data_IF_833031554613
#
_entry.id   IF_833031554613
#
_cell.length_a   1.000
_cell.length_b   1.000
_cell.length_c   1.000
_cell.angle_alpha   90.00
_cell.angle_beta   90.00
_cell.angle_gamma   90.00
#
_symmetry.space_group_name_H-M   'P 1'
#
loop_
_entity.id
_entity.type
_entity.pdbx_description
1 polymer ?
#
# COMPACT_ATOMS: atom_id res chain seq x y z
N UNK A 1 -42.50 24.07 0.17
CA UNK A 1 -41.65 24.69 0.63
C UNK A 1 -41.10 23.96 2.39
N UNK A 2 -41.74 23.17 3.12
CA UNK A 2 -41.05 22.32 3.82
C UNK A 2 -40.12 21.08 3.14
N UNK A 3 -41.23 20.21 1.84
CA UNK A 3 -40.28 19.36 1.03
C UNK A 3 -39.12 19.63 0.63
N UNK A 4 -38.58 20.64 -0.01
CA UNK A 4 -37.60 21.06 -0.60
C UNK A 4 -36.73 21.83 0.64
N UNK A 5 -37.01 21.85 1.68
CA UNK A 5 -36.39 22.39 2.47
C UNK A 5 -35.57 20.60 3.69
N UNK A 6 -36.76 19.68 3.59
CA UNK A 6 -36.23 18.47 3.82
C UNK A 6 -35.33 17.73 3.09
N UNK A 7 -35.38 17.69 2.01
CA UNK A 7 -34.81 16.99 0.99
C UNK A 7 -33.43 17.67 0.98
N UNK A 8 -33.24 19.34 0.92
CA UNK A 8 -31.62 20.07 0.88
C UNK A 8 -31.25 19.19 1.89
N UNK A 9 -31.66 19.44 3.56
CA UNK A 9 -31.20 18.87 4.36
C UNK A 9 -30.68 17.33 4.33
N UNK A 10 -31.22 16.90 3.95
CA UNK A 10 -30.92 15.04 3.83
C UNK A 10 -29.69 15.10 2.63
N UNK A 11 -29.53 15.84 1.69
CA UNK A 11 -28.47 16.23 0.66
C UNK A 11 -27.55 16.49 1.51
N UNK A 12 -27.52 17.81 2.34
CA UNK A 12 -26.60 18.27 3.13
C UNK A 12 -26.24 17.30 4.13
N UNK A 13 -26.73 16.24 4.65
CA UNK A 13 -26.22 15.22 5.61
C UNK A 13 -25.94 14.14 4.82
N UNK A 14 -26.15 13.99 3.47
CA UNK A 14 -25.69 12.93 2.90
C UNK A 14 -24.08 13.36 2.69
N UNK A 15 -23.96 14.67 2.18
CA UNK A 15 -22.47 15.36 1.71
C UNK A 15 -21.64 14.99 2.74
N UNK A 16 -21.98 15.53 3.85
CA UNK A 16 -21.24 15.20 5.37
C UNK A 16 -20.88 14.21 5.84
N UNK A 17 -21.94 13.23 6.00
CA UNK A 17 -21.66 11.47 6.03
C UNK A 17 -20.39 11.32 5.11
N UNK A 18 -20.61 11.34 3.73
CA UNK A 18 -19.84 11.02 2.69
C UNK A 18 -18.33 11.80 3.22
N UNK A 19 -18.13 12.79 3.80
CA UNK A 19 -16.88 13.59 3.66
C UNK A 19 -16.48 12.44 5.13
N UNK A 20 -16.56 12.87 6.19
CA UNK A 20 -16.45 12.16 7.29
C UNK A 20 -16.16 10.84 7.14
N UNK A 21 -16.88 9.95 6.57
CA UNK A 21 -16.55 8.75 5.86
C UNK A 21 -15.12 8.41 5.31
N UNK A 22 -14.97 9.38 4.34
CA UNK A 22 -13.54 9.49 3.29
C UNK A 22 -12.41 9.76 4.41
N UNK A 23 -12.90 10.78 5.59
CA UNK A 23 -11.80 10.87 5.97
C UNK A 23 -11.32 10.27 7.21
N UNK A 24 -12.02 8.98 7.46
CA UNK A 24 -11.72 7.51 8.15
C UNK A 24 -10.52 7.13 7.53
N UNK A 25 -9.46 6.88 8.45
CA UNK A 25 -8.23 6.39 8.33
C UNK A 25 -8.37 4.88 7.54
N UNK A 26 -8.34 4.47 5.84
CA UNK A 26 -8.01 3.42 5.46
C UNK A 26 -7.12 2.31 5.92
N UNK A 27 -7.20 2.43 7.45
CA UNK A 27 -6.06 1.19 8.41
C UNK A 27 -6.72 1.38 9.69
N UNK A 28 -6.52 0.68 10.29
CA UNK A 28 -6.56 -0.02 12.11
C UNK A 28 -5.61 -0.59 12.51
N UNK A 29 -4.80 0.05 13.52
CA UNK A 29 -4.30 0.08 14.33
C UNK A 29 -4.50 -1.04 15.02
N UNK A 30 -3.50 -2.09 15.32
CA UNK A 30 -3.67 -3.67 15.98
C UNK A 30 -2.28 -3.89 16.63
N UNK A 31 -2.41 -4.79 17.66
CA UNK A 31 -1.16 -5.17 18.63
C UNK A 31 -0.38 -6.04 17.33
N UNK A 32 0.86 -6.21 17.16
CA UNK A 32 1.75 -7.02 16.56
C UNK A 32 1.30 -8.57 16.60
N UNK A 33 0.72 -9.12 15.23
CA UNK A 33 0.81 -10.31 15.06
C UNK A 33 1.37 -11.35 13.88
N UNK A 34 1.53 -12.65 13.56
CA UNK A 34 1.90 -12.72 12.26
C UNK A 34 1.12 -13.90 12.45
N UNK A 35 0.50 -14.01 11.16
CA UNK A 35 -0.71 -15.25 10.75
C UNK A 35 -1.94 -15.04 11.11
N UNK A 36 -2.55 -15.94 11.07
CA UNK A 36 -4.49 -16.08 11.24
C UNK A 36 -4.64 -17.60 12.04
N UNK A 37 -5.47 -17.63 12.74
CA UNK A 37 -5.70 -18.23 13.35
C UNK A 37 -6.30 -19.44 13.08
N UNK A 38 -7.51 -18.74 11.64
CA UNK A 38 -7.98 -19.75 10.90
C UNK A 38 -7.49 -19.87 9.31
N UNK A 39 -6.35 -19.40 9.35
CA UNK A 39 -6.08 -18.64 8.15
C UNK A 39 -5.22 -19.94 7.09
N UNK A 40 -5.39 -20.56 6.31
CA UNK A 40 -4.32 -21.19 5.85
C UNK A 40 -3.14 -20.27 4.92
N UNK A 41 -2.12 -20.81 4.78
CA UNK A 41 -1.00 -19.92 4.11
C UNK A 41 -0.84 -20.54 2.90
N UNK A 42 -0.73 -19.66 1.44
CA UNK A 42 -0.74 -19.82 0.38
C UNK A 42 0.64 -19.35 -0.38
N UNK A 43 0.62 -18.45 0.05
CA UNK A 43 2.29 -18.22 -0.41
C UNK A 43 3.08 -17.54 0.78
N UNK A 44 4.35 -17.69 0.43
CA UNK A 44 5.43 -17.03 1.34
C UNK A 44 6.66 -16.30 0.70
N UNK A 45 7.41 -15.54 -0.07
CA UNK A 45 8.38 -14.58 -0.03
C UNK A 45 9.50 -15.38 0.50
N UNK A 46 10.21 -17.05 1.11
CA UNK A 46 11.20 -17.58 1.76
C UNK A 46 11.63 -18.48 0.79
N UNK A 47 13.38 -18.65 0.63
CA UNK A 47 13.37 -20.66 0.32
C UNK A 47 13.07 -21.16 1.39
N UNK A 48 12.61 -21.85 1.83
CA UNK A 48 12.35 -23.53 2.60
C UNK A 48 12.45 -24.54 2.36
N UNK A 49 13.52 -25.12 2.74
CA UNK A 49 13.96 -26.81 1.94
C UNK A 49 13.75 -27.75 2.52
N UNK A 50 12.38 -27.40 3.46
CA UNK A 50 10.77 -28.64 3.26
C UNK A 50 9.86 -27.39 2.49
N UNK A 51 9.45 -28.03 1.27
CA UNK A 51 8.19 -26.92 1.19
C UNK A 51 6.83 -28.00 1.08
N UNK A 52 6.18 -27.28 1.72
CA UNK A 52 4.20 -27.50 1.92
C UNK A 52 3.48 -27.05 0.80
N UNK A 53 2.81 -28.82 0.79
CA UNK A 53 1.80 -28.93 -0.39
C UNK A 53 1.04 -27.69 -0.26
N UNK A 54 0.78 -26.72 -1.36
CA UNK A 54 -0.15 -25.87 -1.54
C UNK A 54 0.46 -24.54 -1.68
N UNK A 55 1.84 -24.45 -0.95
CA UNK A 55 2.31 -23.17 -0.38
C UNK A 55 2.85 -22.83 -1.79
N UNK A 56 2.94 -21.92 -2.26
CA UNK A 56 4.03 -21.02 -3.17
C UNK A 56 5.41 -20.35 -2.80
N UNK A 57 6.32 -20.51 -3.14
CA UNK A 57 7.16 -20.14 -2.70
C UNK A 57 7.98 -19.37 -3.76
N UNK A 58 8.65 -17.84 -3.00
CA UNK A 58 9.20 -16.72 -3.90
C UNK A 58 8.43 -16.58 -5.27
N UNK A 59 7.47 -17.23 -5.58
CA UNK A 59 6.93 -16.67 -6.96
C UNK A 59 6.98 -15.12 -7.25
N UNK A 60 7.35 -14.87 -8.51
CA UNK A 60 6.70 -13.18 -9.14
C UNK A 60 5.57 -13.39 -9.03
N UNK A 61 4.74 -12.89 -8.84
CA UNK A 61 3.26 -11.95 -8.91
C UNK A 61 3.54 -10.59 -9.52
N UNK A 62 2.53 -11.15 -10.59
CA UNK A 62 2.41 -10.43 -12.01
C UNK A 62 0.67 -9.51 -12.03
N UNK A 63 0.77 -8.37 -12.41
CA UNK A 63 -0.67 -7.57 -12.99
C UNK A 63 -0.07 -6.86 -13.82
N UNK A 64 -0.64 -7.71 -14.87
CA UNK A 64 -0.84 -7.51 -16.38
C UNK A 64 -1.50 -6.17 -16.98
N UNK A 65 -2.56 -5.83 -15.80
CA UNK A 65 -3.95 -4.80 -16.14
C UNK A 65 -2.70 -3.44 -15.38
N UNK A 66 -2.43 -3.65 -14.45
CA UNK A 66 -1.30 -2.41 -14.10
C UNK A 66 0.10 -1.95 -14.47
N UNK A 67 0.54 -3.46 -14.86
CA UNK A 67 2.14 -3.26 -15.31
C UNK A 67 2.85 -2.96 -14.19
N UNK A 68 2.54 -3.99 -12.93
CA UNK A 68 3.41 -3.97 -11.70
C UNK A 68 3.74 -5.69 -11.35
N UNK A 69 4.47 -5.99 -11.00
CA UNK A 69 4.86 -7.12 -10.26
C UNK A 69 5.49 -6.69 -8.82
N UNK A 70 5.25 -8.03 -8.38
CA UNK A 70 6.07 -7.80 -6.63
C UNK A 70 6.10 -9.52 -6.24
N UNK A 71 6.92 -9.22 -4.87
CA UNK A 71 6.69 -10.71 -3.95
C UNK A 71 6.64 -10.07 -2.53
N UNK A 72 4.81 -9.95 -1.96
CA UNK A 72 4.61 -10.00 -1.07
C UNK A 72 5.12 -11.38 0.00
N UNK A 73 5.41 -11.08 1.09
CA UNK A 73 6.12 -11.79 2.53
C UNK A 73 5.21 -12.89 2.37
N UNK A 74 4.02 -13.17 2.90
CA UNK A 74 2.98 -13.80 3.10
C UNK A 74 1.60 -13.40 2.53
N UNK A 75 0.97 -14.68 1.70
CA UNK A 75 -0.64 -14.68 1.86
C UNK A 75 -1.18 -15.30 2.26
N UNK A 76 -2.13 -14.86 3.42
CA UNK A 76 -2.97 -15.99 3.76
C UNK A 76 -4.36 -16.27 3.16
N UNK A 77 -5.36 -16.97 3.04
CA UNK A 77 -6.52 -17.73 2.42
C UNK A 77 -7.11 -17.49 3.63
N UNK A 78 -8.12 -16.84 3.43
CA UNK A 78 -9.05 -16.70 5.14
C UNK A 78 -10.51 -16.73 4.69
N UNK A 79 -11.24 -17.91 4.49
CA UNK A 79 -12.92 -17.96 3.60
C UNK A 79 -12.54 -17.56 2.89
N UNK A 80 -13.09 -16.18 2.27
CA UNK A 80 -13.68 -15.91 0.72
C UNK A 80 -12.90 -14.81 0.83
N UNK A 81 -11.82 -14.15 0.64
CA UNK A 81 -10.80 -13.58 0.94
C UNK A 81 -9.22 -13.47 1.03
N UNK A 82 -8.29 -12.92 0.44
CA UNK A 82 -7.07 -13.32 0.49
C UNK A 82 -6.53 -12.18 1.06
N UNK A 83 -5.67 -12.44 2.14
CA UNK A 83 -5.03 -11.40 2.44
C UNK A 83 -3.18 -11.40 2.87
N UNK A 84 -2.67 -9.93 1.78
CA UNK A 84 -1.06 -10.43 2.22
C UNK A 84 -0.61 -9.99 3.55
N UNK A 85 0.28 -10.00 3.81
CA UNK A 85 0.88 -9.59 4.63
C UNK A 85 2.35 -9.13 3.94
N UNK A 86 2.82 -7.64 5.13
CA UNK A 86 4.26 -7.45 4.78
C UNK A 86 4.95 -7.39 6.22
N UNK A 87 5.87 -7.63 6.04
CA UNK A 87 6.76 -7.62 7.34
C UNK A 87 7.45 -6.39 7.21
N UNK A 88 7.91 -5.53 8.09
CA UNK A 88 8.94 -4.26 8.20
C UNK A 88 9.90 -4.49 9.04
N UNK A 89 11.43 -4.17 8.97
CA UNK A 89 12.25 -4.16 10.39
C UNK A 89 12.04 -3.06 10.66
N UNK A 90 11.85 -2.16 10.20
CA UNK A 90 11.25 -0.62 11.19
C UNK A 90 10.36 -0.86 12.59
N UNK A 91 10.43 0.01 12.94
CA UNK A 91 9.37 0.38 14.00
C UNK A 91 8.59 1.62 13.25
N UNK A 92 6.87 1.65 13.36
CA UNK A 92 5.98 2.59 13.04
C UNK A 92 6.29 3.50 13.97
N UNK A 93 6.01 5.07 13.56
CA UNK A 93 6.09 6.39 14.30
C UNK A 93 4.74 6.68 14.62
N UNK A 94 4.18 6.76 15.71
CA UNK A 94 2.95 7.43 16.32
C UNK A 94 1.73 6.09 15.71
N UNK A 95 0.42 6.30 15.34
CA UNK A 95 -0.34 5.73 15.00
C UNK A 95 -0.86 5.59 14.01
N UNK A 96 0.11 5.62 13.03
CA UNK A 96 0.21 5.47 11.61
C UNK A 96 0.83 4.54 10.98
N UNK A 97 0.51 4.15 9.92
CA UNK A 97 1.53 3.36 8.73
C UNK A 97 2.14 4.86 8.39
N UNK A 98 3.86 4.06 7.38
CA UNK A 98 4.07 4.72 6.50
C UNK A 98 3.42 4.74 4.91
N UNK A 99 2.90 6.03 4.39
CA UNK A 99 2.58 6.03 3.39
C UNK A 99 2.98 4.88 1.88
N UNK A 100 4.27 4.98 1.91
CA UNK A 100 5.03 4.12 1.05
C UNK A 100 4.82 2.81 1.42
N UNK A 101 4.58 2.27 3.01
CA UNK A 101 4.29 0.71 2.98
C UNK A 101 3.12 0.53 2.61
N UNK A 102 1.84 0.92 2.94
CA UNK A 102 0.33 1.55 2.44
C UNK A 102 0.32 1.24 1.14
N UNK A 103 1.00 2.07 0.14
CA UNK A 103 1.03 2.12 -1.17
C UNK A 103 1.54 0.72 -1.88
N UNK A 104 2.82 0.31 -1.05
CA UNK A 104 3.61 -1.17 -1.55
C UNK A 104 2.61 -1.85 -1.61
N UNK A 105 1.85 -2.31 -0.01
CA UNK A 105 0.89 -3.12 0.17
C UNK A 105 -0.64 -2.47 -0.55
N UNK A 106 -0.81 -1.75 -1.16
CA UNK A 106 -2.23 -1.31 -2.12
C UNK A 106 -1.94 -2.25 -3.72
N UNK A 107 -0.53 -1.86 -3.74
CA UNK A 107 0.15 -2.91 -4.99
C UNK A 107 -0.09 -4.33 -5.19
N UNK A 108 -0.11 -5.06 -3.59
CA UNK A 108 -0.08 -6.12 -3.74
C UNK A 108 -1.54 -6.57 -3.71
N UNK A 109 -2.71 -5.54 -3.30
CA UNK A 109 -4.10 -5.63 -3.64
C UNK A 109 -4.54 -6.44 -4.93
N UNK A 110 -3.80 -4.63 -5.61
CA UNK A 110 -4.00 -5.59 -7.42
C UNK A 110 -3.37 -6.56 -8.21
N UNK A 111 -1.99 -7.04 -7.72
CA UNK A 111 -1.13 -8.10 -7.91
C UNK A 111 -1.93 -9.62 -7.50
N UNK A 112 -2.94 -9.51 -6.54
CA UNK A 112 -2.96 -10.59 -5.64
C UNK A 112 -4.47 -10.97 -6.48
N UNK A 113 -5.39 -9.77 -6.53
CA UNK A 113 -6.69 -10.28 -7.04
C UNK A 113 -6.53 -10.43 -8.69
N UNK A 114 -5.80 -10.20 -9.52
CA UNK A 114 -5.61 -10.45 -10.77
C UNK A 114 -5.00 -12.05 -11.02
N UNK A 115 -4.15 -12.34 -10.61
CA UNK A 115 -3.23 -13.34 -10.50
C UNK A 115 -3.87 -14.63 -10.01
N UNK A 116 -4.89 -14.48 -9.18
CA UNK A 116 -5.66 -15.45 -7.97
C UNK A 116 -6.84 -14.99 -8.33
N UNK A 117 -7.75 -14.35 -9.03
CA UNK A 117 -8.79 -14.15 -9.26
C UNK A 117 -10.02 -14.01 -7.68
N UNK A 118 -9.10 -13.88 -6.88
CA UNK A 118 -10.02 -14.01 -5.40
C UNK A 118 -9.62 -12.64 -4.87
N UNK A 119 -10.76 -11.64 -4.11
CA UNK A 119 -10.90 -10.90 -3.82
C UNK A 119 -10.36 -10.11 -2.48
N UNK A 120 -9.51 -9.32 -2.81
CA UNK A 120 -8.30 -8.58 -1.42
C UNK A 120 -8.96 -7.80 -0.54
N UNK A 121 -9.96 -7.99 0.22
CA UNK A 121 -10.27 -6.57 1.13
C UNK A 121 -9.84 -5.67 1.84
N UNK A 122 -8.56 -6.83 2.06
CA UNK A 122 -7.93 -5.77 3.39
C UNK A 122 -6.34 -6.71 3.17
N UNK A 123 -5.11 -5.97 3.86
CA UNK A 123 -3.75 -6.81 3.94
C UNK A 123 -3.56 -5.66 5.71
N UNK A 124 -2.17 -6.68 5.66
CA UNK A 124 -1.41 -6.24 7.16
C UNK A 124 -0.06 -5.66 6.65
N UNK A 125 0.57 -4.86 7.77
CA UNK A 125 1.29 -4.23 7.46
C UNK A 125 2.02 -4.83 9.04
N UNK A 126 2.94 -5.33 9.43
CA UNK A 126 3.53 -5.83 10.60
C UNK A 126 5.26 -5.30 10.76
N UNK A 127 4.86 -3.98 11.43
CA UNK A 127 6.21 -3.47 12.19
C UNK A 127 6.72 -4.00 13.46
N UNK A 128 8.05 -3.75 13.72
CA UNK A 128 8.47 -4.15 14.71
C UNK A 128 7.45 -4.28 16.26
N UNK A 129 6.73 -2.92 16.32
CA UNK A 129 6.67 -2.52 17.57
C UNK A 129 4.86 -2.63 17.17
N UNK A 130 4.49 -2.22 16.13
CA UNK A 130 2.66 -2.46 16.03
C UNK A 130 2.82 -3.35 15.15
N UNK A 131 1.13 -3.40 14.41
CA UNK A 131 0.46 -3.63 13.00
C UNK A 131 -0.91 -3.09 12.61
N UNK A 132 -0.83 -3.06 11.18
CA UNK A 132 -1.92 -2.26 10.94
C UNK A 132 -2.78 -2.93 9.27
N UNK A 133 -4.00 -3.12 10.34
CA UNK A 133 -4.48 -3.75 9.06
C UNK A 133 -5.28 -2.58 8.38
N UNK A 134 -4.76 -2.76 6.23
CA UNK A 134 -4.90 -1.81 5.76
C UNK A 134 -6.37 -2.05 4.54
N UNK A 135 -7.37 -1.48 4.35
CA UNK A 135 -8.48 -1.45 3.79
C UNK A 135 -8.27 -1.22 2.26
N UNK A 136 -9.00 -2.50 1.59
CA UNK A 136 -8.43 -2.03 -0.03
C UNK A 136 -9.59 -1.34 -0.54
N UNK A 137 -9.63 -0.09 -0.06
CA UNK A 137 -10.73 0.95 -0.53
C UNK A 137 -10.29 1.16 -2.13
N UNK A 138 -11.56 2.23 -2.47
CA UNK A 138 -11.01 3.08 -4.00
C UNK A 138 -10.00 4.12 -3.60
N UNK A 139 -10.34 4.93 -2.69
CA UNK A 139 -9.36 6.04 -2.43
C UNK A 139 -8.09 5.23 -2.60
N UNK A 140 -7.42 4.21 -2.05
CA UNK A 140 -6.22 3.78 -2.33
C UNK A 140 -5.43 3.44 -3.16
N UNK A 141 -6.70 2.78 -3.99
CA UNK A 141 -6.34 2.65 -5.46
C UNK A 141 -5.87 3.40 -6.47
N UNK A 142 -6.46 4.02 -6.12
CA UNK A 142 -6.70 5.64 -7.22
C UNK A 142 -5.35 6.36 -7.22
N UNK A 143 -5.22 6.28 -5.48
CA UNK A 143 -3.85 6.79 -5.20
C UNK A 143 -2.71 6.12 -6.04
N UNK A 144 -2.63 4.66 -5.80
CA UNK A 144 -1.71 3.87 -7.06
C UNK A 144 -1.62 3.74 -8.03
N UNK A 145 -2.67 3.89 -8.13
CA UNK A 145 -2.44 4.47 -10.05
C UNK A 145 -2.20 5.58 -10.43
N UNK A 146 -2.32 6.18 -9.97
CA UNK A 146 -1.88 7.90 -10.09
C UNK A 146 -0.25 7.61 -9.90
N UNK A 147 -0.03 7.37 -8.87
CA UNK A 147 1.39 6.55 -8.66
C UNK A 147 2.20 6.14 -9.93
N UNK A 148 1.30 5.04 -10.42
CA UNK A 148 2.09 4.16 -11.13
C UNK A 148 2.49 5.24 -12.57
N UNK A 149 0.84 5.75 -12.86
CA UNK A 149 1.05 6.88 -14.19
C UNK A 149 2.35 7.90 -14.18
N UNK A 150 2.85 8.18 -12.94
CA UNK A 150 3.50 9.52 -12.64
C UNK A 150 5.02 8.63 -13.20
N UNK A 151 4.98 7.59 -12.09
CA UNK A 151 6.27 7.06 -12.66
C UNK A 151 6.48 6.39 -14.03
N UNK A 152 5.44 6.03 -14.48
CA UNK A 152 5.53 5.87 -16.63
C UNK A 152 5.93 6.95 -17.34
N UNK A 153 5.33 7.98 -16.65
CA UNK A 153 5.76 9.03 -17.71
C UNK A 153 7.19 9.93 -17.07
N UNK A 154 7.92 9.80 -15.78
CA UNK A 154 9.51 9.62 -15.82
C UNK A 154 10.12 8.69 -16.14
N UNK A 155 9.42 7.61 -16.49
CA UNK A 155 10.57 6.53 -17.34
C UNK A 155 10.57 6.61 -18.83
N UNK A 156 8.91 7.88 -19.22
CA UNK A 156 9.48 7.79 -20.61
C UNK A 156 9.95 9.44 -20.89
N UNK A 157 10.39 10.06 -20.08
CA UNK A 157 11.13 11.58 -19.81
C UNK A 157 10.04 12.58 -20.19
N UNK A 158 8.62 12.06 -19.98
CA UNK A 158 7.42 12.90 -20.82
C UNK A 158 7.01 14.34 -19.48
N UNK A 159 7.79 13.78 -18.48
CA UNK A 159 7.63 14.38 -16.54
C UNK A 159 8.61 14.74 -16.36
N UNK A 160 9.10 15.73 -15.53
CA UNK A 160 9.67 15.53 -14.02
C UNK A 160 9.36 16.57 -13.38
N UNK A 161 8.79 15.89 -12.17
CA UNK A 161 8.15 16.91 -11.09
C UNK A 161 9.71 17.49 -10.36
N UNK A 162 9.39 18.75 -9.96
CA UNK A 162 9.59 19.96 -9.76
C UNK A 162 9.65 19.64 -7.80
N UNK A 163 10.64 19.20 -7.87
CA UNK A 163 10.86 18.70 -6.43
C UNK A 163 11.92 19.17 -5.88
N UNK A 164 11.84 19.84 -4.78
CA UNK A 164 13.24 20.06 -3.83
C UNK A 164 13.82 19.28 -3.06
N UNK A 165 15.31 19.40 -2.86
CA UNK A 165 15.59 18.68 -1.80
C UNK A 165 15.21 17.73 -0.45
N UNK A 166 14.92 16.99 -0.08
CA UNK A 166 14.82 16.84 1.77
C UNK A 166 15.73 15.88 1.99
N UNK A 167 16.22 16.71 3.19
CA UNK A 167 17.34 16.22 3.28
C UNK A 167 17.68 14.78 4.39
N UNK A 168 16.02 14.44 4.92
CA UNK A 168 15.85 12.79 5.49
C UNK A 168 16.47 11.80 3.97
N UNK A 169 15.44 12.13 2.61
CA UNK A 169 15.05 11.42 1.94
C UNK A 169 16.43 11.33 1.17
N UNK A 170 17.42 12.56 0.54
CA UNK A 170 18.71 12.39 0.35
C UNK A 170 19.74 12.30 1.27
N UNK A 171 19.50 12.04 2.30
CA UNK A 171 20.08 11.56 3.10
C UNK A 171 20.79 10.08 2.77
N UNK A 172 20.19 9.46 2.72
CA UNK A 172 19.69 8.01 2.82
C UNK A 172 19.76 7.43 1.15
N UNK A 173 19.51 8.31 -0.13
CA UNK A 173 19.74 7.84 -0.98
C UNK A 173 20.89 7.32 -1.86
N UNK A 174 20.34 6.66 -2.30
CA UNK A 174 22.06 5.65 -3.11
C UNK A 174 22.48 6.53 -4.48
N UNK A 175 21.30 7.49 -4.59
CA UNK A 175 21.91 8.36 -5.60
C UNK A 175 22.57 9.68 -5.56
N UNK A 176 22.85 9.95 -3.95
CA UNK A 176 23.10 10.96 -3.56
C UNK A 176 24.63 11.31 -3.91
N UNK A 177 24.98 12.16 -4.05
CA UNK A 177 26.68 12.68 -4.60
C UNK A 177 26.80 12.31 -5.82
N UNK A 178 26.12 11.43 -6.70
CA UNK A 178 26.61 10.28 -7.73
C UNK A 178 25.54 11.09 -9.14
N UNK A 179 24.89 10.65 -9.72
CA UNK A 179 24.03 11.49 -10.63
C UNK A 179 22.43 11.76 -10.35
N UNK A 180 22.47 11.84 -9.37
CA UNK A 180 21.30 13.29 -8.62
C UNK A 180 21.77 14.41 -8.71
N UNK A 181 21.30 15.14 -9.66
CA UNK A 181 21.10 16.71 -9.83
C UNK A 181 20.73 17.62 -8.58
N UNK A 182 19.26 16.93 -8.41
CA UNK A 182 18.15 18.20 -6.99
C UNK A 182 19.42 17.95 -5.86
N UNK A 183 20.10 16.96 -5.39
CA UNK A 183 21.42 16.83 -4.54
C UNK A 183 22.26 18.51 -4.47
N UNK A 184 22.62 18.06 -5.62
CA UNK A 184 24.02 19.08 -6.25
C UNK A 184 23.66 20.33 -6.12
N UNK A 185 22.18 20.51 -6.14
CA UNK A 185 21.50 21.88 -6.97
C UNK A 185 20.78 22.24 -5.11
N UNK A 186 20.88 21.78 -4.28
CA UNK A 186 20.16 22.10 -3.42
C UNK A 186 21.17 22.60 -2.09
N UNK A 187 20.76 23.78 -1.68
CA UNK A 187 21.17 24.05 -0.54
C UNK A 187 21.29 23.58 0.93
N UNK A 188 20.86 21.85 0.76
CA UNK A 188 20.80 20.64 1.71
C UNK A 188 21.75 20.35 2.04
N UNK A 189 23.20 21.42 2.01
CA UNK A 189 24.67 20.90 2.30
C UNK A 189 24.50 19.96 3.91
N UNK A 190 24.87 19.20 3.66
CA UNK A 190 25.38 18.96 5.50
C UNK A 190 26.50 19.14 5.91
#
# INVERSE_FOLDING_TARGET
>A
MIVLNFVFTLLILYVILKEIAEKRPPYKEMKRTIGFKRGKLIYIDKQEEVKKDGVMYSKLLKSSKYGISGKPDYIYDVGNELIPLELKSSKAEGHSPFLKDVMQLTAYFLIIEEEFGKKVRRGRIVYQNTMFEVYNTKGLRRELIKIIKEMRLLEEEKFFPDVEGDFIKCRFCPCRDTVCEIYKGSKVKI
#
